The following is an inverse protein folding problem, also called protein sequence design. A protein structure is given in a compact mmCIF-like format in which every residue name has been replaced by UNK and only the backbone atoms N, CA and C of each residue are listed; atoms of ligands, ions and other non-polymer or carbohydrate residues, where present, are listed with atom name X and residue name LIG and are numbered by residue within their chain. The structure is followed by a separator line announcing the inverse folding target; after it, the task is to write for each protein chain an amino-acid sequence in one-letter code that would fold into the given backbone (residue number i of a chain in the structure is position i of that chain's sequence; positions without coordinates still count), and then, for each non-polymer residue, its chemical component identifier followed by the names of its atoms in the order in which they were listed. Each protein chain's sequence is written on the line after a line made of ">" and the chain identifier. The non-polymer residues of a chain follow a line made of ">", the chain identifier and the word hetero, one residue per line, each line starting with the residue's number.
data_IF_765604967525
#
_entry.id   IF_765604967525
#
_cell.length_a   1.000
_cell.length_b   1.000
_cell.length_c   1.000
_cell.angle_alpha   90.00
_cell.angle_beta   90.00
_cell.angle_gamma   90.00
#
_symmetry.space_group_name_H-M   'P 1'
#
loop_
_entity.id
_entity.type
_entity.pdbx_description
1 polymer ?
#
# COMPACT_ATOMS: atom_id res chain seq x y z
N UNK A 1 20.37 16.47 -3.05
CA UNK A 1 19.38 16.53 -2.68
C UNK A 1 18.75 16.88 -1.55
N UNK A 2 18.20 18.00 -1.07
CA UNK A 2 17.24 18.30 0.08
C UNK A 2 16.25 17.41 0.76
N UNK A 3 15.54 17.10 -0.74
CA UNK A 3 14.45 15.48 -0.45
C UNK A 3 14.83 14.44 -0.03
N UNK A 4 14.55 14.07 1.02
CA UNK A 4 14.62 12.48 1.50
C UNK A 4 14.17 11.52 1.38
N UNK A 5 12.97 11.96 1.06
CA UNK A 5 12.00 10.91 0.77
C UNK A 5 10.41 11.08 0.85
N UNK A 6 9.73 10.53 1.19
CA UNK A 6 7.81 10.79 1.00
C UNK A 6 7.82 10.71 2.67
N UNK A 7 7.03 12.07 3.20
CA UNK A 7 6.80 12.05 4.86
C UNK A 7 5.70 11.49 4.81
N UNK A 8 4.92 11.45 4.09
CA UNK A 8 3.39 10.80 4.28
C UNK A 8 2.35 10.78 3.16
N UNK A 9 1.28 9.90 2.79
CA UNK A 9 0.49 10.28 1.93
C UNK A 9 -0.92 10.37 2.31
N UNK A 10 -1.35 11.36 1.89
CA UNK A 10 -3.07 12.04 2.58
C UNK A 10 -3.78 11.88 1.58
N UNK A 11 -5.10 11.30 1.85
CA UNK A 11 -6.28 10.90 1.17
C UNK A 11 -7.25 11.01 1.84
N UNK A 12 -8.99 11.32 1.17
CA UNK A 12 -9.69 11.73 1.17
C UNK A 12 -11.01 10.18 1.17
N UNK A 13 -11.49 10.15 2.36
CA UNK A 13 -12.39 9.06 3.23
C UNK A 13 -13.72 9.16 3.81
N UNK A 14 -14.45 8.85 3.07
CA UNK A 14 -16.21 8.95 3.90
C UNK A 14 -15.84 8.60 5.41
N UNK A 15 -15.50 7.70 5.50
CA UNK A 15 -14.89 7.11 6.89
C UNK A 15 -13.81 6.72 7.46
N UNK A 16 -12.65 8.12 7.86
CA UNK A 16 -11.30 7.53 7.73
C UNK A 16 -11.11 6.45 9.37
N UNK A 17 -11.96 6.87 9.98
CA UNK A 17 -11.78 6.09 11.23
C UNK A 17 -11.84 4.70 11.28
N UNK A 18 -12.91 4.01 9.69
CA UNK A 18 -12.84 2.63 9.51
C UNK A 18 -11.95 2.32 8.62
N UNK A 19 -11.49 3.32 7.85
CA UNK A 19 -10.15 2.70 7.06
C UNK A 19 -9.03 3.05 7.01
N UNK A 20 -8.94 3.64 8.29
CA UNK A 20 -7.33 3.54 8.74
C UNK A 20 -7.54 2.50 9.77
N UNK A 21 -8.72 2.09 10.73
CA UNK A 21 -8.13 0.56 11.32
C UNK A 21 -7.98 -0.33 10.50
N UNK A 22 -8.67 -0.50 9.04
CA UNK A 22 -8.50 -1.57 7.83
C UNK A 22 -6.95 -1.74 7.93
N UNK A 23 -6.27 -0.67 7.44
CA UNK A 23 -5.16 -0.56 7.02
C UNK A 23 -4.16 -1.28 7.89
N UNK A 24 -4.42 -0.52 9.35
CA UNK A 24 -3.66 -1.06 10.87
C UNK A 24 -4.09 -2.54 10.41
N UNK A 25 -5.12 -3.17 11.01
CA UNK A 25 -5.27 -4.70 10.73
C UNK A 25 -5.37 -5.29 9.76
N UNK A 26 -5.36 -4.99 8.21
CA UNK A 26 -4.88 -5.88 7.66
C UNK A 26 -3.69 -6.03 7.14
N UNK A 27 -2.80 -4.51 6.77
CA UNK A 27 -1.48 -4.94 6.59
C UNK A 27 -0.68 -3.95 7.24
N UNK A 28 -0.77 -3.50 7.92
CA UNK A 28 -0.14 -2.94 9.81
C UNK A 28 0.35 -1.56 8.98
N UNK A 29 -0.31 -0.85 8.17
CA UNK A 29 -0.16 0.12 7.60
C UNK A 29 -0.75 1.49 8.30
N UNK A 30 0.28 2.44 8.73
CA UNK A 30 -0.15 3.97 9.23
C UNK A 30 -1.20 3.41 10.85
N UNK A 31 -0.92 4.76 11.50
CA UNK A 31 -1.18 4.42 12.91
C UNK A 31 -2.62 6.11 13.01
N UNK A 32 -3.01 5.99 11.60
CA UNK A 32 -4.08 6.92 11.50
C UNK A 32 -4.00 8.29 11.62
N UNK A 33 -5.43 9.05 11.71
CA UNK A 33 -5.15 11.10 12.14
C UNK A 33 -4.98 10.73 13.70
N UNK A 34 -4.12 11.48 14.48
CA UNK A 34 -4.58 11.66 15.96
C UNK A 34 -5.49 12.59 15.96
N UNK A 35 -6.51 12.60 17.03
CA UNK A 35 -7.52 13.80 17.74
C UNK A 35 -6.57 14.26 18.68
N UNK A 36 -6.08 13.81 19.48
CA UNK A 36 -5.42 13.85 20.81
C UNK A 36 -4.04 15.04 20.24
N UNK A 37 -3.94 16.38 21.18
CA UNK A 37 -2.98 16.89 20.87
C UNK A 37 -1.65 16.64 21.44
N UNK A 38 -1.98 15.65 22.73
CA UNK A 38 -0.68 14.82 23.72
C UNK A 38 0.10 13.68 23.34
N UNK A 39 -0.51 13.07 22.10
CA UNK A 39 -0.09 11.90 21.50
C UNK A 39 1.54 12.30 21.13
N UNK A 40 2.06 10.97 21.36
CA UNK A 40 3.39 11.17 20.94
C UNK A 40 3.58 10.66 19.60
N UNK A 41 4.30 10.80 18.31
CA UNK A 41 4.82 10.85 17.40
C UNK A 41 4.53 9.64 16.70
N UNK A 42 5.38 8.71 17.55
CA UNK A 42 5.40 7.10 17.40
C UNK A 42 3.83 6.51 17.53
N UNK A 43 2.57 7.00 18.01
CA UNK A 43 1.34 7.00 18.22
C UNK A 43 0.61 7.14 16.63
N UNK A 44 1.05 8.32 16.10
CA UNK A 44 0.40 8.62 14.66
C UNK A 44 1.17 7.96 13.75
N UNK A 45 2.62 7.94 13.42
CA UNK A 45 3.34 7.86 12.58
C UNK A 45 3.38 6.14 12.00
N UNK A 46 4.04 5.88 10.65
CA UNK A 46 4.08 4.65 10.65
C UNK A 46 5.31 4.57 10.19
N UNK A 47 6.59 3.84 10.94
CA UNK A 47 7.98 2.98 10.66
C UNK A 47 7.65 2.77 9.52
N UNK A 48 8.50 3.52 8.42
CA UNK A 48 8.76 2.49 7.19
C UNK A 48 10.31 2.25 6.94
N UNK A 49 10.33 0.77 6.59
CA UNK A 49 11.77 0.44 5.89
C UNK A 49 12.49 1.13 5.11
N UNK A 50 13.78 1.23 4.94
CA UNK A 50 14.00 2.24 3.82
C UNK A 50 14.22 1.43 2.82
N UNK A 51 14.46 1.67 1.72
CA UNK A 51 14.38 1.22 0.09
C UNK A 51 14.28 2.12 -1.10
N UNK A 52 14.60 1.84 -2.25
CA UNK A 52 13.65 1.89 -3.19
C UNK A 52 12.40 2.54 -3.28
N UNK A 53 11.92 3.45 -4.01
CA UNK A 53 10.59 3.83 -4.24
C UNK A 53 10.33 4.37 -5.52
N UNK A 54 9.07 4.03 -6.15
CA UNK A 54 8.79 4.46 -7.28
C UNK A 54 7.96 5.32 -7.40
N UNK A 55 8.42 6.33 -7.82
CA UNK A 55 7.07 7.90 -7.91
C UNK A 55 6.67 7.96 -9.28
N UNK A 56 6.11 7.62 -10.00
CA UNK A 56 6.06 7.81 -11.33
C UNK A 56 4.66 8.07 -11.67
N UNK A 57 4.12 8.97 -12.83
CA UNK A 57 2.72 9.23 -13.07
C UNK A 57 2.39 8.47 -14.46
N UNK A 58 1.12 8.09 -14.19
CA UNK A 58 0.82 6.97 -14.79
C UNK A 58 -0.31 8.24 -16.51
N UNK A 59 -0.18 7.29 -17.10
CA UNK A 59 -1.28 8.17 -18.50
C UNK A 59 -2.89 8.28 -17.56
N UNK A 60 -3.03 9.44 -17.92
CA UNK A 60 -4.50 10.06 -17.47
C UNK A 60 -5.50 8.81 -17.92
N UNK A 61 -5.63 8.54 -19.30
CA UNK A 61 -6.23 7.28 -19.99
C UNK A 61 -5.67 6.05 -19.86
N UNK A 62 -5.05 5.63 -18.63
CA UNK A 62 -4.58 4.25 -18.05
C UNK A 62 -6.05 3.72 -17.56
N UNK A 63 -5.94 2.51 -17.94
CA UNK A 63 -6.99 1.35 -17.44
C UNK A 63 -6.44 0.62 -16.20
N UNK A 64 -5.07 0.70 -15.54
CA UNK A 64 -4.37 0.15 -14.68
C UNK A 64 -4.77 -0.04 -13.68
N UNK A 65 -5.68 1.39 -13.16
CA UNK A 65 -6.88 1.71 -12.21
C UNK A 65 -7.52 2.30 -12.43
N UNK A 66 -8.50 1.94 -11.26
CA UNK A 66 -10.17 2.47 -11.95
C UNK A 66 -9.83 4.07 -12.15
N UNK A 67 -10.61 4.89 -12.98
CA UNK A 67 -10.33 5.86 -13.87
C UNK A 67 -10.88 7.16 -12.72
N UNK A 68 -12.04 7.06 -11.75
CA UNK A 68 -12.13 8.30 -10.83
C UNK A 68 -11.38 7.80 -9.88
N UNK A 69 -10.20 6.97 -9.77
CA UNK A 69 -9.24 7.38 -8.99
C UNK A 69 -7.86 7.83 -9.24
N UNK A 70 -7.13 9.39 -8.70
CA UNK A 70 -6.36 9.76 -8.74
C UNK A 70 -4.53 9.03 -8.64
N UNK A 71 -5.01 7.80 -8.14
CA UNK A 71 -3.97 7.53 -7.49
C UNK A 71 -3.98 5.85 -6.95
N UNK A 72 -2.94 5.44 -7.11
CA UNK A 72 -2.95 3.57 -6.89
C UNK A 72 -1.91 3.79 -5.52
N UNK A 73 -2.07 2.79 -3.98
CA UNK A 73 -1.24 2.91 -3.47
C UNK A 73 0.00 1.31 -3.51
N UNK A 74 1.39 1.71 -3.72
CA UNK A 74 1.83 0.40 -3.78
C UNK A 74 2.77 0.12 -2.92
N UNK A 75 2.58 -0.85 -1.99
CA UNK A 75 2.98 -1.64 -0.83
C UNK A 75 3.84 -2.28 -1.26
N UNK A 76 5.43 -2.49 -1.00
CA UNK A 76 6.27 -3.55 -0.64
C UNK A 76 6.51 -4.10 0.18
N UNK A 77 6.39 -5.42 -0.24
CA UNK A 77 6.14 -6.67 0.89
C UNK A 77 7.21 -7.74 1.08
N UNK A 78 7.44 -8.36 2.05
CA UNK A 78 8.67 -9.25 2.00
C UNK A 78 8.15 -10.84 1.82
N UNK A 79 7.35 -10.77 2.33
CA UNK A 79 6.39 -12.28 1.93
C UNK A 79 4.63 -12.30 1.60
N UNK A 80 4.93 -12.32 0.30
CA UNK A 80 3.48 -12.12 -0.44
C UNK A 80 2.65 -13.07 -0.16
N UNK A 81 2.95 -14.52 -0.03
CA UNK A 81 2.14 -15.73 -0.67
C UNK A 81 1.52 -15.50 1.23
N UNK A 82 2.31 -15.35 2.17
CA UNK A 82 1.90 -15.47 3.83
C UNK A 82 0.94 -14.38 3.70
N UNK A 83 1.52 -13.13 3.44
CA UNK A 83 0.48 -12.02 3.25
C UNK A 83 -1.08 -12.48 2.61
N UNK A 84 -0.84 -13.08 1.20
CA UNK A 84 -1.94 -12.84 0.84
C UNK A 84 -3.01 -14.56 1.26
N UNK A 85 -2.64 -15.18 1.99
CA UNK A 85 -3.23 -16.58 2.53
C UNK A 85 -4.08 -15.43 3.46
N UNK A 86 -3.37 -14.45 4.89
CA UNK A 86 -4.15 -14.43 5.45
C UNK A 86 -5.22 -13.02 5.43
N UNK A 87 -5.07 -12.37 4.42
CA UNK A 87 -6.18 -11.48 3.06
C UNK A 87 -7.20 -12.06 2.73
N UNK A 88 -7.05 -13.58 2.16
CA UNK A 88 -8.11 -14.26 1.96
C UNK A 88 -8.81 -14.93 3.16
N UNK A 89 -8.19 -15.17 3.84
CA UNK A 89 -9.07 -15.66 5.20
C UNK A 89 -9.66 -14.80 5.57
N UNK A 90 -9.21 -13.42 5.49
CA UNK A 90 -10.21 -12.55 6.43
C UNK A 90 -11.08 -11.75 5.54
N UNK A 91 -11.26 -12.59 4.48
CA UNK A 91 -12.45 -12.62 3.61
C UNK A 91 -11.88 -11.00 1.92
N UNK A 92 -10.96 -10.61 2.40
CA UNK A 92 -10.12 -9.48 1.28
C UNK A 92 -10.02 -10.31 -0.32
N UNK A 93 -10.94 -10.32 -1.16
CA UNK A 93 -10.84 -10.46 -2.55
C UNK A 93 -9.17 -10.10 -3.32
N UNK A 94 -8.64 -10.82 -3.37
CA UNK A 94 -7.01 -10.80 -3.90
C UNK A 94 -7.03 -11.36 -5.46
N UNK A 95 -6.67 -9.65 -5.97
CA UNK A 95 -6.55 -10.31 -7.48
C UNK A 95 -5.01 -10.44 -7.80
N UNK A 96 -5.09 -11.28 -8.75
CA UNK A 96 -3.21 -12.15 -9.26
C UNK A 96 -3.70 -12.03 -10.73
N UNK A 97 -2.22 -12.13 -11.27
CA UNK A 97 -1.80 -11.41 -13.09
C UNK A 97 -0.33 -12.25 -13.16
N UNK A 98 -0.54 -13.69 -13.56
CA UNK A 98 0.68 -14.15 -13.81
C UNK A 98 2.13 -12.85 -14.93
N UNK A 99 0.94 -12.58 -15.62
CA UNK A 99 1.74 -11.41 -16.46
C UNK A 99 2.50 -9.87 -15.55
N UNK A 100 1.93 -9.78 -14.19
CA UNK A 100 2.36 -8.67 -13.84
C UNK A 100 3.78 -9.14 -13.06
N UNK A 101 3.80 -10.55 -13.10
CA UNK A 101 4.98 -10.97 -12.47
C UNK A 101 6.43 -10.92 -13.81
N UNK A 102 7.39 -10.56 -13.10
CA UNK A 102 8.76 -10.15 -13.95
C UNK A 102 10.03 -10.64 -12.70
N UNK A 103 10.92 -11.92 -13.30
CA UNK A 103 12.28 -11.90 -12.35
C UNK A 103 12.76 -10.89 -12.13
N UNK A 104 13.06 -9.88 -12.68
CA UNK A 104 13.72 -9.00 -12.45
C UNK A 104 13.21 -7.96 -11.80
N UNK A 105 11.79 -7.70 -11.47
CA UNK A 105 10.88 -6.59 -11.16
C UNK A 105 10.25 -7.11 -9.60
N UNK A 106 9.94 -8.23 -9.95
CA UNK A 106 9.36 -9.07 -8.88
C UNK A 106 7.61 -9.87 -9.03
N UNK A 107 7.28 -9.94 -8.04
CA UNK A 107 6.20 -10.56 -8.06
C UNK A 107 5.00 -9.28 -7.21
N UNK A 108 3.47 -9.29 -8.08
CA UNK A 108 2.30 -8.17 -7.73
C UNK A 108 1.20 -8.88 -7.48
N UNK A 109 0.30 -8.63 -6.31
CA UNK A 109 -1.42 -9.08 -6.30
C UNK A 109 -1.72 -7.32 -6.35
N UNK A 110 -3.31 -7.61 -6.62
CA UNK A 110 -3.68 -5.87 -6.24
C UNK A 110 -4.93 -6.37 -5.30
N UNK A 111 -4.98 -5.38 -4.16
CA UNK A 111 -6.67 -5.61 -3.50
C UNK A 111 -7.02 -4.10 -3.36
N UNK A 112 -8.17 -4.59 -2.72
CA UNK A 112 -8.65 -3.02 -2.98
C UNK A 112 -9.31 -2.60 -1.14
N UNK A 113 -9.23 -1.17 -1.02
CA UNK A 113 -9.78 -1.05 0.59
C UNK A 113 -11.03 -0.75 0.49
N UNK A 114 -11.87 -0.74 1.67
CA UNK A 114 -12.65 0.00 1.78
C UNK A 114 -14.02 0.22 1.12
N UNK A 115 -12.87 1.56 0.65
CA UNK A 115 -13.04 2.76 -0.03
C UNK A 115 -12.76 2.67 -1.87
N UNK A 116 -12.63 1.39 -1.92
CA UNK A 116 -12.18 0.90 -3.70
C UNK A 116 -11.21 1.91 -3.68
N UNK A 117 -9.92 1.85 -2.79
CA UNK A 117 -8.71 2.34 -3.39
C UNK A 117 -7.77 1.07 -3.79
N UNK A 118 -7.13 1.01 -4.94
CA UNK A 118 -6.25 0.30 -5.52
C UNK A 118 -4.94 0.24 -4.19
N UNK A 119 -4.69 -1.46 -4.24
CA UNK A 119 -3.52 -1.01 -3.64
C UNK A 119 -2.61 -2.44 -4.08
N UNK A 120 -1.57 -2.21 -4.80
CA UNK A 120 -0.12 -3.30 -5.40
C UNK A 120 0.42 -3.38 -4.28
N UNK A 121 0.33 -4.99 -3.94
CA UNK A 121 1.02 -5.39 -3.00
C UNK A 121 2.77 -5.93 -3.93
N UNK A 122 3.64 -5.60 -3.79
CA UNK A 122 4.62 -5.95 -4.50
C UNK A 122 5.84 -6.29 -3.63
N UNK A 123 5.94 -7.79 -4.12
CA UNK A 123 7.65 -8.85 -3.23
C UNK A 123 8.43 -8.41 -4.46
N UNK A 124 9.50 -7.42 -4.28
CA UNK A 124 10.65 -7.35 -5.37
C UNK A 124 11.48 -8.59 -5.22
N UNK A 125 12.52 -8.82 -6.36
CA UNK A 125 13.12 -10.22 -6.16
C UNK A 125 14.00 -10.33 -5.25
N UNK A 126 14.48 -11.13 -4.54
CA UNK A 126 15.55 -11.25 -3.66
C UNK A 126 17.08 -10.72 -3.75
N UNK A 127 17.58 -10.05 -3.02
CA UNK A 127 19.02 -9.77 -3.04
C UNK A 127 19.71 -11.01 -3.80
N UNK A 128 20.65 -9.97 -5.08
CA UNK A 128 21.21 -11.39 -5.63
C UNK A 128 22.68 -11.32 -4.19
N UNK A 129 22.63 -12.58 -4.36
CA UNK A 129 23.86 -13.37 -3.20
C UNK A 129 25.54 -12.84 -3.65
#
# INVERSE_FOLDING_TARGET
>A
MPVLGMGGLFFRAHDPDVLNAWYRTHLGVGAGCVSDPDAQPDEWTWRTLGGPMVFAAFKADSDYFAADKAFMINLRVSDLDSLLTGLRDAGIAVITNAEWDHPDVGRFARIHDPEGNAIELWEPPAPAA
#
